data_IF_359403805688
#
_entry.id   IF_359403805688
#
_cell.length_a   1.000
_cell.length_b   1.000
_cell.length_c   1.000
_cell.angle_alpha   90.00
_cell.angle_beta   90.00
_cell.angle_gamma   90.00
#
_symmetry.space_group_name_H-M   'P 1'
#
loop_
_entity.id
_entity.type
_entity.pdbx_description
1 polymer ?
#
# COMPACT_ATOMS: atom_id res chain seq x y z
N UNK A 1 3.27 23.09 -5.88
CA UNK A 1 4.30 21.74 -5.45
C UNK A 1 4.30 21.19 -4.74
N UNK A 2 3.71 19.45 -4.08
CA UNK A 2 3.83 18.87 -3.49
C UNK A 2 5.13 18.12 -2.98
N UNK A 3 6.00 17.89 -4.05
CA UNK A 3 6.89 16.96 -4.03
C UNK A 3 8.62 17.86 -3.81
N UNK A 4 9.82 17.57 -3.51
CA UNK A 4 10.66 18.16 -3.29
C UNK A 4 11.43 18.24 -4.69
N UNK A 5 11.58 19.59 -5.18
CA UNK A 5 12.45 20.23 -6.24
C UNK A 5 14.14 19.70 -6.37
N UNK A 6 14.31 18.58 -6.67
CA UNK A 6 15.49 18.00 -7.26
C UNK A 6 15.66 17.24 -8.22
N UNK A 7 16.84 16.69 -9.03
CA UNK A 7 17.31 15.55 -9.66
C UNK A 7 17.32 14.41 -8.86
N UNK A 8 16.42 13.49 -9.04
CA UNK A 8 16.32 11.88 -8.53
C UNK A 8 16.92 11.46 -9.24
N UNK A 9 17.48 10.55 -8.81
CA UNK A 9 18.71 9.35 -9.33
C UNK A 9 18.51 7.82 -9.11
N UNK A 10 17.65 7.91 -7.55
CA UNK A 10 17.40 6.29 -7.05
C UNK A 10 15.73 5.70 -7.87
N UNK A 11 16.21 4.78 -8.49
CA UNK A 11 15.35 3.86 -9.26
C UNK A 11 14.90 2.48 -8.55
N UNK A 12 15.15 2.49 -7.18
CA UNK A 12 15.10 1.50 -6.09
C UNK A 12 13.58 1.15 -5.50
N UNK A 13 13.25 0.05 -5.22
CA UNK A 13 12.11 -0.12 -5.20
C UNK A 13 11.67 0.92 -3.80
N UNK A 14 10.18 0.66 -3.73
CA UNK A 14 9.58 0.84 -2.36
C UNK A 14 10.03 0.01 -1.45
N UNK A 15 10.59 0.69 -0.12
CA UNK A 15 10.70 -0.61 0.92
C UNK A 15 9.21 -0.65 1.80
N UNK A 16 9.20 -1.60 2.63
CA UNK A 16 7.96 -2.24 2.88
C UNK A 16 7.37 -0.92 4.38
N UNK A 17 8.18 -0.84 5.01
CA UNK A 17 8.47 0.57 5.82
C UNK A 17 8.71 2.07 5.55
N UNK A 18 9.14 1.90 4.20
CA UNK A 18 8.48 3.35 3.63
C UNK A 18 7.47 4.10 3.23
N UNK A 19 6.86 5.23 3.83
CA UNK A 19 5.79 6.34 3.76
C UNK A 19 5.51 6.39 2.26
N UNK A 20 4.22 6.11 1.57
CA UNK A 20 4.00 6.02 0.35
C UNK A 20 4.50 7.49 -0.67
N UNK A 21 4.59 8.43 0.60
CA UNK A 21 4.49 10.03 0.38
C UNK A 21 6.14 10.05 0.30
N UNK A 22 6.66 9.83 0.83
CA UNK A 22 8.44 9.58 0.85
C UNK A 22 8.97 8.77 -0.19
N UNK A 23 8.69 7.46 -0.26
CA UNK A 23 8.57 6.73 -2.43
C UNK A 23 8.12 7.54 -3.08
N UNK A 24 6.98 8.74 -3.14
CA UNK A 24 6.79 8.94 -4.49
C UNK A 24 7.89 10.27 -4.51
N UNK A 25 8.39 10.53 -3.72
CA UNK A 25 9.32 11.70 -3.62
C UNK A 25 10.25 11.67 -3.85
N UNK A 26 11.11 10.36 -3.52
CA UNK A 26 12.70 9.82 -3.82
C UNK A 26 12.39 9.13 -5.06
N UNK A 27 11.66 8.93 -5.68
CA UNK A 27 11.83 7.66 -6.96
C UNK A 27 12.34 8.76 -8.07
N UNK A 28 13.03 7.74 -8.92
CA UNK A 28 13.36 8.50 -10.14
C UNK A 28 12.64 7.44 -11.49
N UNK A 29 12.05 6.54 -10.77
CA UNK A 29 10.95 5.92 -11.45
C UNK A 29 10.54 6.76 -12.73
N UNK A 30 10.31 6.76 -13.86
CA UNK A 30 9.66 7.56 -15.18
C UNK A 30 7.67 6.91 -14.79
N UNK A 31 7.48 6.12 -14.00
CA UNK A 31 5.92 5.69 -13.95
C UNK A 31 5.80 6.80 -12.55
N UNK A 32 6.94 6.79 -11.24
CA UNK A 32 6.37 7.66 -10.35
C UNK A 32 6.40 9.19 -11.08
N UNK A 33 7.17 9.55 -11.82
CA UNK A 33 7.00 10.65 -11.91
C UNK A 33 5.67 11.11 -12.60
N UNK A 34 4.89 10.07 -13.13
CA UNK A 34 3.46 10.17 -13.90
C UNK A 34 2.59 10.29 -12.57
N UNK A 35 2.25 9.35 -11.55
CA UNK A 35 2.31 9.49 -10.20
C UNK A 35 1.99 11.01 -9.65
N UNK A 36 3.60 11.20 -9.40
CA UNK A 36 3.63 12.58 -8.66
C UNK A 36 3.10 14.05 -9.23
N UNK A 37 2.83 13.75 -10.95
CA UNK A 37 2.38 14.72 -11.43
C UNK A 37 0.73 14.65 -11.79
N UNK A 38 0.17 13.72 -11.19
CA UNK A 38 -1.34 13.35 -11.04
C UNK A 38 -1.80 13.82 -10.15
N UNK A 39 -1.00 13.32 -8.95
CA UNK A 39 -0.96 13.73 -7.79
C UNK A 39 -1.65 16.11 -7.12
N UNK A 40 -0.64 16.26 -8.03
CA UNK A 40 0.01 17.68 -8.29
C UNK A 40 -1.48 18.13 -8.94
N UNK A 41 -1.54 17.79 -10.04
CA UNK A 41 -2.99 18.15 -10.81
C UNK A 41 -3.94 18.11 -9.66
N UNK A 42 -4.40 17.02 -9.10
CA UNK A 42 -5.21 16.71 -8.29
C UNK A 42 -5.65 17.78 -6.98
N UNK A 43 -4.59 17.68 -6.86
CA UNK A 43 -4.50 19.22 -5.69
C UNK A 43 -4.46 20.90 -6.36
N UNK A 44 -3.87 20.94 -7.50
CA UNK A 44 -4.80 22.20 -8.25
C UNK A 44 -5.84 22.59 -8.69
N UNK A 45 -6.75 21.24 -8.76
CA UNK A 45 -8.25 21.12 -8.82
C UNK A 45 -8.96 21.01 -7.58
N UNK A 46 -8.26 20.93 -6.67
CA UNK A 46 -8.57 21.14 -5.39
C UNK A 46 -9.22 22.56 -4.80
N UNK A 47 -9.83 22.59 -3.66
CA UNK A 47 -10.17 24.36 -3.52
C UNK A 47 -9.09 24.43 -2.21
N UNK A 48 -8.48 25.47 -2.58
CA UNK A 48 -7.02 26.35 -2.39
C UNK A 48 -7.23 26.07 -0.56
N UNK A 49 -8.41 26.57 0.00
CA UNK A 49 -8.02 26.87 1.53
C UNK A 49 -8.41 25.74 2.41
N UNK A 50 -8.58 24.12 1.59
CA UNK A 50 -7.81 22.99 2.13
C UNK A 50 -6.55 22.23 1.84
N UNK A 51 -6.28 22.78 0.66
CA UNK A 51 -5.26 22.18 0.22
C UNK A 51 -3.73 22.23 1.26
N UNK A 52 -3.98 22.85 2.52
CA UNK A 52 -2.92 22.67 3.23
C UNK A 52 -3.17 21.86 4.27
N UNK A 53 -4.23 21.43 4.73
CA UNK A 53 -4.92 20.53 5.27
C UNK A 53 -4.57 18.79 4.61
N UNK A 54 -4.97 18.63 3.49
CA UNK A 54 -4.61 18.01 2.71
C UNK A 54 -2.92 17.18 2.48
N UNK A 55 -2.20 18.62 2.09
CA UNK A 55 -0.84 18.01 2.32
C UNK A 55 -0.41 17.57 3.38
N UNK A 56 -0.71 18.40 4.28
CA UNK A 56 -0.39 17.47 5.53
C UNK A 56 -0.52 15.96 6.04
N UNK A 57 -1.81 15.38 5.39
CA UNK A 57 -2.21 14.59 5.63
C UNK A 57 -1.43 13.66 4.60
N UNK A 58 -1.30 14.10 3.73
CA UNK A 58 -0.23 13.14 2.05
C UNK A 58 1.38 12.74 2.75
N UNK A 59 1.68 14.34 3.62
CA UNK A 59 3.30 14.06 4.13
C UNK A 59 3.48 13.71 5.27
N UNK A 60 2.26 13.49 6.05
CA UNK A 60 2.26 12.60 7.48
C UNK A 60 3.18 11.75 8.05
N UNK A 61 3.31 10.81 7.19
CA UNK A 61 4.25 9.30 7.22
C UNK A 61 2.97 8.34 7.37
N UNK A 62 2.40 8.52 7.60
CA UNK A 62 0.81 7.13 8.42
C UNK A 62 0.02 6.96 7.07
N UNK A 63 0.27 5.24 6.72
CA UNK A 63 -0.14 5.19 5.15
C UNK A 63 -1.57 4.96 5.50
N UNK A 64 -2.57 5.03 6.44
CA UNK A 64 -4.09 5.62 6.82
C UNK A 64 -4.55 6.85 5.86
N UNK A 65 -3.79 7.62 6.41
CA UNK A 65 -4.00 9.12 6.46
C UNK A 65 -3.59 9.71 4.99
N UNK A 66 -2.60 9.26 4.24
CA UNK A 66 -2.07 8.81 2.91
C UNK A 66 -2.97 8.28 1.85
N UNK A 67 -3.70 7.09 2.27
CA UNK A 67 -4.60 6.27 1.14
C UNK A 67 -6.19 7.30 1.35
N UNK A 68 -6.34 8.12 2.90
CA UNK A 68 -7.29 8.69 2.89
C UNK A 68 -7.54 9.54 1.62
N UNK A 69 -6.65 10.41 2.12
CA UNK A 69 -6.39 12.19 1.79
C UNK A 69 -6.40 11.44 -0.10
N UNK A 70 -5.68 10.63 -0.26
CA UNK A 70 -5.42 10.42 -2.06
C UNK A 70 -7.38 10.09 -2.23
N UNK A 71 -7.45 9.23 -1.12
CA UNK A 71 -9.25 8.45 -1.82
C UNK A 71 -9.75 10.16 -1.84
N UNK A 72 -10.06 11.05 -1.12
CA UNK A 72 -11.02 12.16 -1.09
C UNK A 72 -10.49 13.02 -2.51
N UNK A 73 -9.37 13.02 -2.58
CA UNK A 73 -8.80 14.20 -3.91
C UNK A 73 -9.66 13.19 -5.23
N UNK A 74 -9.60 12.13 -5.08
CA UNK A 74 -9.44 11.36 -6.34
C UNK A 74 -11.20 11.29 -6.52
N UNK A 75 -12.19 11.41 -5.77
CA UNK A 75 -13.41 11.69 -5.33
C UNK A 75 -13.70 12.39 -5.95
N UNK A 76 -13.22 13.72 -5.18
CA UNK A 76 -13.41 15.48 -5.83
C UNK A 76 -13.25 15.51 -7.10
N UNK A 77 -11.82 15.10 -7.88
CA UNK A 77 -11.78 15.46 -9.49
C UNK A 77 -12.97 14.42 -10.23
N UNK A 78 -13.19 12.78 -9.54
CA UNK A 78 -14.14 12.36 -10.47
C UNK A 78 -15.58 12.85 -10.61
N UNK A 79 -15.63 13.65 -9.39
CA UNK A 79 -17.61 14.05 -9.28
C UNK A 79 -17.31 15.45 -10.20
N UNK A 80 -16.62 16.38 -10.01
CA UNK A 80 -16.28 17.76 -10.33
C UNK A 80 -16.23 17.53 -11.90
N UNK A 81 -15.46 16.44 -12.65
CA UNK A 81 -16.06 16.03 -13.48
C UNK A 81 -17.06 15.18 -14.66
N UNK A 82 -17.86 14.67 -13.54
CA UNK A 82 -19.05 14.60 -13.88
C UNK A 82 -20.05 15.83 -13.80
N UNK A 83 -19.31 16.78 -13.29
CA UNK A 83 -20.52 18.10 -13.47
C UNK A 83 -21.28 18.30 -12.26
N UNK A 84 -20.77 17.58 -10.87
CA UNK A 84 -21.17 17.74 -9.68
C UNK A 84 -20.50 19.06 -9.18
N UNK A 85 -20.67 19.76 -8.05
CA UNK A 85 -20.09 20.82 -7.54
C UNK A 85 -19.95 20.22 -5.85
N UNK A 86 -18.68 20.14 -5.58
CA UNK A 86 -18.59 19.70 -4.02
C UNK A 86 -17.76 20.44 -3.19
N UNK A 87 -18.09 20.78 -1.84
CA UNK A 87 -17.98 21.51 -0.72
C UNK A 87 -17.15 20.58 0.17
N UNK A 88 -15.63 20.52 0.21
CA UNK A 88 -15.21 19.72 1.52
C UNK A 88 -15.62 20.37 2.80
N UNK A 89 -15.58 19.96 4.12
CA UNK A 89 -15.26 20.02 4.94
C UNK A 89 -16.76 20.87 5.41
N UNK A 90 -18.35 20.81 4.64
CA UNK A 90 -19.14 21.65 5.30
C UNK A 90 -19.58 21.69 6.63
N UNK A 91 -20.05 23.24 6.79
CA UNK A 91 -20.27 23.81 8.32
C UNK A 91 -21.72 22.97 8.06
N UNK A 92 -22.11 22.07 9.32
CA UNK A 92 -23.74 21.38 9.09
C UNK A 92 -24.48 22.38 9.96
N UNK A 93 -25.62 22.79 9.53
CA UNK A 93 -26.63 23.63 9.61
C UNK A 93 -27.12 23.51 11.14
N UNK A 94 -27.16 21.95 11.52
CA UNK A 94 -27.91 21.56 12.70
C UNK A 94 -27.01 22.04 13.78
N UNK A 95 -25.39 22.72 13.98
CA UNK A 95 -24.83 22.87 14.89
C UNK A 95 -24.18 21.59 15.29
N UNK A 96 -24.10 20.22 14.79
CA UNK A 96 -23.35 19.37 14.78
C UNK A 96 -21.73 19.59 14.44
N UNK A 97 -21.01 19.00 15.36
CA UNK A 97 -19.61 19.07 15.32
C UNK A 97 -18.75 18.04 14.32
N UNK A 98 -19.68 17.24 13.60
CA UNK A 98 -19.29 16.26 12.58
C UNK A 98 -18.79 16.96 11.49
N UNK A 99 -17.97 16.54 10.66
CA UNK A 99 -17.11 17.41 9.31
C UNK A 99 -17.13 15.78 8.22
N UNK A 100 -18.45 16.07 7.36
CA UNK A 100 -18.33 15.12 6.33
C UNK A 100 -17.62 15.96 5.40
N UNK A 101 -17.21 14.65 5.12
CA UNK A 101 -15.54 15.11 3.58
C UNK A 101 -16.12 15.66 2.63
N UNK A 102 -17.21 15.39 2.20
CA UNK A 102 -18.10 16.54 1.02
C UNK A 102 -19.72 16.88 1.14
N UNK A 103 -19.95 18.01 0.72
CA UNK A 103 -21.53 18.33 0.69
C UNK A 103 -21.47 18.45 -1.03
N UNK A 104 -22.03 17.44 -1.71
CA UNK A 104 -22.28 17.57 -2.79
C UNK A 104 -23.64 18.18 -4.05
N UNK A 105 -23.33 18.67 -4.47
CA UNK A 105 -24.44 19.56 -5.58
C UNK A 105 -24.67 19.41 -6.96
N UNK A 106 -25.69 18.74 -7.24
CA UNK A 106 -26.05 17.77 -8.26
C UNK A 106 -27.01 19.20 -9.19
N UNK A 107 -26.73 18.53 -10.64
CA UNK A 107 -27.09 19.15 -11.56
C UNK A 107 -28.48 20.14 -11.69
N UNK A 108 -29.10 19.25 -10.54
CA UNK A 108 -30.94 19.67 -10.84
C UNK A 108 -31.02 20.78 -9.54
N UNK A 109 -29.69 20.90 -8.58
CA UNK A 109 -30.03 21.66 -7.27
C UNK A 109 -30.00 20.76 -6.14
N UNK A 110 -30.33 18.90 -6.51
CA UNK A 110 -30.26 18.57 -5.04
C UNK A 110 -28.82 18.28 -4.42
N UNK A 111 -28.76 18.06 -2.70
CA UNK A 111 -27.71 18.36 -2.40
C UNK A 111 -27.63 16.90 -1.20
N UNK A 112 -26.69 16.09 -1.05
CA UNK A 112 -26.36 15.52 -0.25
C UNK A 112 -24.64 15.08 0.49
N UNK A 113 -24.70 14.55 1.42
CA UNK A 113 -23.48 14.80 2.02
C UNK A 113 -22.92 12.92 1.78
N UNK A 114 -21.29 13.29 1.70
CA UNK A 114 -20.70 11.86 0.98
C UNK A 114 -19.96 11.67 1.98
N UNK A 115 -19.45 11.15 2.52
CA UNK A 115 -18.13 10.22 3.26
C UNK A 115 -17.58 9.52 2.48
N UNK A 116 -15.84 9.52 2.15
CA UNK A 116 -15.09 8.75 1.18
C UNK A 116 -13.77 8.16 2.66
N UNK A 117 -15.02 6.61 2.64
CA UNK A 117 -14.43 5.94 3.40
C UNK A 117 -13.04 4.61 3.04
N UNK A 118 -12.01 4.88 3.32
CA UNK A 118 -11.36 3.43 3.39
C UNK A 118 -12.09 2.15 4.37
N UNK A 119 -12.47 1.06 3.80
CA UNK A 119 -12.68 0.27 3.89
C UNK A 119 -11.35 -0.60 4.33
N UNK A 120 -11.20 -0.47 5.74
CA UNK A 120 -9.82 -1.30 6.13
C UNK A 120 -10.58 -2.22 7.62
N UNK A 121 -10.25 -3.40 6.45
CA UNK A 121 -9.86 -4.30 7.84
C UNK A 121 -9.43 -4.62 9.18
N UNK A 122 -9.64 -3.10 9.87
CA UNK A 122 -8.20 -3.39 10.91
C UNK A 122 -8.39 -4.03 12.14
N UNK A 123 -8.33 -4.98 12.23
CA UNK A 123 -8.87 -6.30 12.71
C UNK A 123 -7.57 -6.48 14.00
N UNK A 124 -6.79 -5.48 14.40
CA UNK A 124 -6.11 -5.61 15.29
C UNK A 124 -4.36 -5.56 15.26
N UNK A 125 -4.25 -5.21 13.77
CA UNK A 125 -2.87 -5.39 13.46
C UNK A 125 -1.95 -4.63 14.34
N UNK A 126 -1.32 -6.23 15.15
CA UNK A 126 0.42 -5.51 15.67
C UNK A 126 0.86 -4.43 14.73
N UNK A 127 1.32 -3.65 14.81
CA UNK A 127 1.87 -2.58 13.65
C UNK A 127 3.35 -2.55 14.60
N UNK A 128 4.15 -3.37 15.00
CA UNK A 128 5.22 -3.12 15.61
C UNK A 128 5.88 -4.53 15.45
N UNK A 129 4.98 -5.78 15.52
CA UNK A 129 5.20 -7.08 14.54
C UNK A 129 5.45 -6.43 13.05
N UNK A 130 4.40 -5.87 12.50
CA UNK A 130 4.32 -5.98 11.40
C UNK A 130 5.78 -4.61 11.06
N UNK A 131 6.17 -4.02 11.85
CA UNK A 131 7.61 -3.02 11.45
C UNK A 131 8.27 -4.04 11.38
N UNK A 132 8.65 -5.05 12.38
CA UNK A 132 9.79 -5.80 12.64
C UNK A 132 9.92 -6.86 11.58
N UNK A 133 9.03 -7.30 11.33
CA UNK A 133 8.94 -8.46 9.85
C UNK A 133 9.21 -7.69 8.66
N UNK A 134 8.64 -6.76 8.01
CA UNK A 134 8.93 -5.86 7.08
C UNK A 134 10.32 -5.40 6.65
N UNK A 135 11.53 -4.74 7.93
CA UNK A 135 12.60 -4.20 8.14
C UNK A 135 13.41 -5.66 7.66
N UNK A 136 12.89 -6.86 8.49
CA UNK A 136 13.64 -8.42 8.03
C UNK A 136 13.79 -8.75 6.81
N UNK A 137 12.34 -8.44 5.95
CA UNK A 137 12.12 -8.94 4.52
C UNK A 137 13.13 -7.39 3.49
N UNK A 138 13.02 -5.76 3.83
CA UNK A 138 13.72 -5.06 3.41
C UNK A 138 15.25 -5.20 3.18
N UNK A 139 15.77 -5.56 4.59
CA UNK A 139 17.12 -6.10 4.25
C UNK A 139 17.40 -7.47 3.65
N UNK A 140 16.72 -8.13 3.77
CA UNK A 140 16.55 -9.76 2.45
C UNK A 140 16.57 -9.32 1.13
N UNK A 141 15.40 -8.43 1.10
CA UNK A 141 15.20 -7.71 -0.54
C UNK A 141 16.17 -7.28 -0.92
N UNK A 142 16.90 -6.18 -0.45
CA UNK A 142 18.53 -5.45 -1.10
C UNK A 142 19.24 -6.05 -1.52
N UNK A 143 19.62 -7.62 -1.40
CA UNK A 143 20.80 -8.23 -2.45
C UNK A 143 20.09 -9.48 -3.24
N UNK A 144 19.82 -8.73 -4.58
CA UNK A 144 19.43 -9.53 -5.27
C UNK A 144 20.23 -10.63 -5.54
N UNK A 145 20.12 -12.07 -6.38
CA UNK A 145 20.40 -13.30 -6.56
C UNK A 145 20.84 -13.66 -8.53
N UNK A 146 21.98 -13.44 -8.99
CA UNK A 146 22.03 -13.74 -10.12
C UNK A 146 20.78 -14.42 -10.85
N UNK A 147 20.94 -16.17 -10.34
CA UNK A 147 20.22 -17.07 -11.06
C UNK A 147 18.39 -17.33 -10.31
N UNK A 148 18.13 -16.56 -9.01
CA UNK A 148 16.79 -17.07 -8.50
C UNK A 148 16.52 -15.71 -8.02
N UNK A 149 14.82 -15.66 -7.81
CA UNK A 149 14.20 -14.54 -7.05
C UNK A 149 13.56 -15.68 -6.21
N UNK A 150 13.40 -15.26 -5.21
CA UNK A 150 12.22 -16.02 -4.22
C UNK A 150 11.10 -15.37 -3.95
N UNK A 151 9.91 -16.73 -3.63
CA UNK A 151 8.77 -15.98 -3.07
C UNK A 151 8.88 -16.36 -1.42
N UNK A 152 7.85 -15.60 -0.82
CA UNK A 152 8.08 -15.92 0.31
C UNK A 152 6.44 -16.12 1.51
N UNK A 153 6.17 -17.07 1.70
CA UNK A 153 5.29 -16.87 2.93
C UNK A 153 5.81 -17.08 4.21
N UNK A 154 4.74 -15.83 5.37
CA UNK A 154 5.38 -16.33 6.88
C UNK A 154 4.05 -16.70 7.28
N UNK A 155 4.43 -16.76 8.30
CA UNK A 155 3.43 -17.61 10.05
C UNK A 155 3.95 -17.28 10.73
N UNK A 156 2.64 -16.46 11.92
CA UNK A 156 3.32 -16.44 13.32
C UNK A 156 3.99 -15.00 13.41
N UNK A 157 3.93 -14.66 15.12
CA UNK A 157 4.82 -13.24 14.74
C UNK A 157 5.89 -13.41 16.13
N UNK A 158 6.67 -12.64 15.22
CA UNK A 158 8.15 -12.48 16.40
C UNK A 158 7.70 -12.08 17.80
N UNK A 159 8.44 -11.97 18.70
CA UNK A 159 8.24 -11.00 20.01
C UNK A 159 9.48 -10.02 19.74
N UNK A 160 10.92 -10.09 19.09
CA UNK A 160 11.85 -9.97 19.23
C UNK A 160 12.23 -9.37 17.92
N UNK A 161 13.07 -8.35 17.02
CA UNK A 161 13.11 -8.05 15.67
C UNK A 161 14.37 -9.38 15.19
N UNK A 162 13.70 -9.87 14.10
CA UNK A 162 14.37 -11.01 13.54
C UNK A 162 15.65 -10.25 12.84
N UNK A 163 17.04 -11.49 12.76
CA UNK A 163 18.03 -10.88 12.87
C UNK A 163 18.36 -10.91 11.47
N UNK A 164 17.66 -10.10 10.26
CA UNK A 164 17.86 -10.11 8.78
C UNK A 164 19.24 -10.32 8.47
N UNK A 165 19.96 -9.43 8.94
CA UNK A 165 21.58 -9.93 8.19
C UNK A 165 22.11 -11.30 8.24
N UNK A 166 21.36 -11.89 9.03
CA UNK A 166 21.52 -13.52 9.52
C UNK A 166 20.85 -13.94 8.13
N UNK A 167 19.70 -13.88 8.61
CA UNK A 167 18.55 -14.42 7.40
C UNK A 167 19.41 -14.03 6.12
N UNK A 168 19.25 -13.14 5.29
CA UNK A 168 19.86 -12.90 4.75
C UNK A 168 20.76 -13.98 3.86
N UNK A 169 22.20 -13.86 4.65
CA UNK A 169 22.78 -14.82 4.90
C UNK A 169 22.94 -16.33 4.33
N UNK A 170 21.88 -16.64 5.20
CA UNK A 170 21.47 -18.01 5.44
C UNK A 170 20.52 -18.43 4.32
N UNK A 171 19.30 -17.16 4.03
CA UNK A 171 18.94 -17.54 2.35
C UNK A 171 19.71 -17.32 0.72
N UNK A 172 21.16 -16.39 1.14
CA UNK A 172 21.72 -16.85 -0.13
C UNK A 172 22.96 -17.89 -0.30
N UNK A 173 23.58 -18.42 0.99
CA UNK A 173 23.72 -19.40 1.04
C UNK A 173 22.82 -20.41 0.56
N UNK A 174 21.91 -20.86 0.91
CA UNK A 174 21.02 -22.13 0.57
C UNK A 174 20.67 -21.99 -1.33
N UNK A 175 20.61 -20.49 -1.55
CA UNK A 175 20.73 -20.63 -2.97
C UNK A 175 21.57 -20.72 -3.69
N UNK A 176 22.98 -20.61 -3.62
CA UNK A 176 23.70 -21.07 -4.10
C UNK A 176 24.41 -22.42 -4.07
N UNK A 177 23.87 -23.55 -2.90
CA UNK A 177 23.84 -24.35 -3.31
C UNK A 177 22.81 -24.71 -3.63
N UNK A 178 21.38 -24.30 -4.54
CA UNK A 178 20.87 -24.91 -5.26
C UNK A 178 21.63 -25.43 -6.68
N UNK A 179 20.88 -26.52 -7.04
CA UNK A 179 20.66 -27.25 -8.54
C UNK A 179 20.11 -26.63 -9.12
N UNK A 180 20.29 -25.77 -10.51
CA UNK A 180 19.14 -24.78 -11.56
C UNK A 180 18.84 -25.75 -11.96
N UNK A 181 18.78 -27.11 -12.23
CA UNK A 181 17.64 -28.30 -12.38
C UNK A 181 16.69 -28.33 -11.68
N UNK A 182 17.04 -28.38 -10.61
CA UNK A 182 15.57 -28.67 -9.73
C UNK A 182 14.73 -27.55 -9.17
N UNK A 183 14.48 -26.89 -10.10
CA UNK A 183 14.10 -25.34 -9.50
C UNK A 183 13.43 -25.15 -11.43
N UNK A 184 11.50 -25.85 -10.93
CA UNK A 184 10.74 -25.78 -12.32
C UNK A 184 10.91 -24.13 -12.85
N UNK A 185 11.06 -23.88 -14.10
CA UNK A 185 10.50 -22.67 -14.98
C UNK A 185 9.28 -22.81 -15.46
N UNK A 186 8.26 -23.59 -15.30
CA UNK A 186 7.12 -23.64 -15.86
C UNK A 186 6.33 -22.90 -14.17
N UNK A 187 5.70 -22.27 -14.43
CA UNK A 187 5.53 -21.10 -13.20
C UNK A 187 4.13 -22.28 -12.49
N UNK A 188 4.45 -23.19 -12.07
CA UNK A 188 3.31 -24.07 -11.08
C UNK A 188 3.96 -23.55 -9.77
N UNK A 189 3.69 -22.20 -9.37
CA UNK A 189 3.32 -21.45 -7.98
C UNK A 189 3.22 -22.68 -6.75
N UNK A 190 2.87 -24.01 -7.05
CA UNK A 190 2.32 -24.58 -5.73
C UNK A 190 3.42 -26.11 -5.82
N UNK A 191 3.75 -25.64 -4.19
CA UNK A 191 4.61 -26.62 -3.80
C UNK A 191 5.89 -27.24 -4.37
N UNK A 192 6.12 -27.65 -5.58
CA UNK A 192 7.44 -28.07 -6.25
C UNK A 192 8.90 -27.64 -5.84
N UNK A 193 9.11 -26.40 -5.90
CA UNK A 193 9.94 -25.60 -5.80
C UNK A 193 11.14 -25.94 -4.59
N UNK A 194 12.21 -26.31 -4.66
CA UNK A 194 13.00 -25.84 -3.40
C UNK A 194 12.46 -24.55 -2.30
N UNK A 195 12.11 -25.51 -0.86
CA UNK A 195 11.57 -24.16 -0.27
C UNK A 195 12.82 -24.63 1.36
N UNK A 196 12.68 -23.39 2.26
CA UNK A 196 13.36 -23.30 3.02
C UNK A 196 12.81 -22.61 4.44
N UNK A 197 12.60 -22.82 5.52
CA UNK A 197 12.40 -22.36 6.47
C UNK A 197 13.24 -21.68 7.38
N UNK A 198 12.84 -20.45 7.76
CA UNK A 198 13.81 -19.55 8.74
C UNK A 198 12.62 -19.50 9.93
N UNK A 199 13.22 -19.96 10.80
CA UNK A 199 12.26 -20.10 12.43
C UNK A 199 13.19 -18.88 12.98
N UNK A 200 12.41 -17.64 13.76
CA UNK A 200 12.57 -16.75 14.77
C UNK A 200 11.38 -16.77 16.00
N UNK A 201 11.64 -17.45 17.06
CA UNK A 201 10.62 -17.56 18.19
C UNK A 201 9.25 -18.24 17.35
N UNK A 202 8.38 -17.17 17.28
CA UNK A 202 7.13 -17.70 16.99
C UNK A 202 6.62 -17.74 15.44
N UNK A 203 8.03 -17.19 15.04
CA UNK A 203 7.87 -16.53 13.59
C UNK A 203 8.16 -17.53 12.58
N UNK A 204 7.93 -18.04 11.43
CA UNK A 204 8.50 -18.60 10.42
C UNK A 204 8.30 -18.28 9.21
N UNK A 205 9.49 -18.00 7.98
CA UNK A 205 8.95 -17.90 7.17
C UNK A 205 9.94 -18.65 6.08
N UNK A 206 8.40 -19.21 5.20
CA UNK A 206 9.05 -20.44 4.18
C UNK A 206 9.52 -19.48 3.25
N UNK A 207 10.56 -19.87 2.44
CA UNK A 207 11.43 -19.09 1.79
C UNK A 207 11.92 -19.96 0.43
N UNK A 208 10.82 -19.95 -0.69
CA UNK A 208 10.75 -20.65 -2.07
C UNK A 208 11.79 -20.11 -3.07
N UNK A 209 12.67 -20.95 -3.71
CA UNK A 209 13.15 -20.59 -5.26
C UNK A 209 12.19 -20.44 -6.20
N UNK A 210 12.66 -19.39 -6.89
CA UNK A 210 12.31 -19.00 -8.00
C UNK A 210 12.79 -18.79 -9.48
N UNK A 211 13.36 -19.91 -10.46
CA UNK A 211 14.12 -19.37 -11.52
C UNK A 211 14.09 -18.27 -12.00
N UNK A 212 14.85 -17.32 -12.01
CA UNK A 212 14.91 -15.78 -12.99
C UNK A 212 15.74 -16.63 -14.43
N UNK A 213 14.32 -16.46 -15.21
CA UNK A 213 14.09 -16.55 -16.68
C UNK A 213 15.22 -16.00 -17.44
N UNK A 214 15.82 -17.24 -18.53
CA UNK A 214 16.82 -16.94 -19.66
C UNK A 214 17.03 -15.60 -20.18
N UNK A 215 16.04 -15.28 -20.09
CA UNK A 215 16.02 -13.67 -20.96
C UNK A 215 15.70 -12.33 -19.97
N UNK A 216 16.12 -12.95 -18.60
CA UNK A 216 16.02 -11.73 -17.65
C UNK A 216 17.69 -11.65 -16.81
N UNK A 217 18.50 -11.59 -17.66
CA UNK A 217 20.00 -10.78 -17.29
C UNK A 217 19.71 -9.13 -17.14
N UNK A 218 18.71 -8.85 -16.74
CA UNK A 218 18.83 -7.18 -16.16
C UNK A 218 19.49 -7.25 -14.47
N UNK A 219 20.18 -6.82 -14.51
CA UNK A 219 20.57 -6.41 -12.75
C UNK A 219 18.96 -6.30 -12.52
N UNK A 220 18.39 -7.77 -11.87
CA UNK A 220 16.92 -7.09 -10.57
C UNK A 220 17.77 -6.28 -9.42
N UNK A 221 17.21 -5.28 -9.12
CA UNK A 221 17.53 -5.03 -7.94
C UNK A 221 16.99 -5.45 -6.85
N UNK A 222 16.34 -6.51 -6.88
CA UNK A 222 15.49 -7.10 -5.90
C UNK A 222 15.48 -8.64 -5.99
N UNK A 223 15.85 -8.93 -4.62
CA UNK A 223 15.62 -10.81 -4.32
C UNK A 223 13.86 -11.00 -4.27
N UNK A 224 13.15 -10.54 -3.91
CA UNK A 224 11.84 -11.03 -3.34
C UNK A 224 11.11 -10.90 -4.79
N UNK A 225 10.42 -11.70 -5.16
CA UNK A 225 9.64 -11.88 -6.52
C UNK A 225 8.12 -11.98 -6.26
N UNK A 226 8.20 -13.07 -5.63
CA UNK A 226 6.06 -12.94 -5.29
C UNK A 226 5.92 -13.01 -3.70
N UNK A 227 5.54 -12.74 -2.79
CA UNK A 227 5.32 -12.46 -1.37
C UNK A 227 3.72 -12.95 -1.01
N UNK A 228 3.31 -13.75 0.17
CA UNK A 228 2.09 -13.86 0.40
C UNK A 228 2.28 -13.96 2.27
N UNK A 229 2.56 -12.66 2.47
CA UNK A 229 2.30 -12.47 3.84
C UNK A 229 0.93 -12.29 4.31
N UNK A 230 0.49 -13.30 5.33
CA UNK A 230 -0.80 -13.48 5.40
C UNK A 230 -0.96 -12.05 6.56
N UNK A 231 -1.31 -11.15 5.89
CA UNK A 231 -2.00 -9.78 6.60
C UNK A 231 -3.53 -10.74 6.47
N UNK A 232 -3.83 -11.49 7.05
CA UNK A 232 -5.60 -11.25 6.83
C UNK A 232 -6.33 -12.18 5.79
N UNK A 233 -7.35 -12.83 6.18
CA UNK A 233 -8.44 -13.05 5.04
C UNK A 233 -9.45 -12.05 4.57
N UNK A 234 -9.07 -11.86 3.25
CA UNK A 234 -10.64 -10.56 2.85
C UNK A 234 -11.51 -11.13 3.10
N UNK A 235 -12.66 -10.31 4.16
CA UNK A 235 -14.14 -10.51 4.47
C UNK A 235 -14.36 -9.45 3.63
N UNK A 236 -14.32 -9.30 2.51
CA UNK A 236 -15.29 -7.43 1.83
C UNK A 236 -16.37 -7.43 2.09
N UNK A 237 -17.16 -8.13 2.83
CA UNK A 237 -18.27 -7.61 3.19
C UNK A 237 -19.05 -7.21 4.47
N UNK A 238 -18.37 -7.75 5.73
CA UNK A 238 -18.88 -7.57 7.05
C UNK A 238 -18.32 -5.69 7.11
N UNK A 239 -17.04 -5.60 7.23
CA UNK A 239 -16.84 -3.90 7.66
C UNK A 239 -17.83 -3.25 6.41
N UNK A 240 -17.97 -3.33 5.39
CA UNK A 240 -19.18 -2.80 4.89
C UNK A 240 -20.19 -2.43 5.42
N UNK A 241 -20.79 -3.63 5.51
CA UNK A 241 -22.49 -4.09 6.44
C UNK A 241 -22.26 -3.38 7.91
N UNK A 242 -21.26 -3.34 8.63
CA UNK A 242 -21.05 -2.89 10.09
C UNK A 242 -20.56 -1.03 10.22
N UNK A 243 -20.15 -0.48 9.19
CA UNK A 243 -20.48 0.90 8.91
C UNK A 243 -21.43 1.50 8.48
N UNK A 244 -22.35 0.54 7.69
CA UNK A 244 -23.63 0.99 7.22
C UNK A 244 -24.79 0.96 8.34
N UNK A 245 -24.61 0.15 9.46
CA UNK A 245 -25.40 0.16 10.77
C UNK A 245 -25.36 1.22 11.45
N UNK A 246 -24.10 1.69 11.60
CA UNK A 246 -23.99 3.00 12.29
C UNK A 246 -24.23 4.15 12.12
N UNK A 247 -24.14 4.38 10.55
CA UNK A 247 -24.81 5.36 9.89
C UNK A 247 -26.52 5.47 9.89
N UNK A 248 -27.52 4.36 10.29
CA UNK A 248 -28.66 4.37 9.71
C UNK A 248 -29.70 4.98 10.54
N UNK A 249 -28.97 5.70 12.02
CA UNK A 249 -29.77 6.67 12.35
C UNK A 249 -30.26 7.78 12.35
N UNK A 250 -30.69 8.20 10.85
CA UNK A 250 -31.57 8.97 9.86
C UNK A 250 -31.04 10.72 9.53
N UNK A 251 -30.42 10.45 8.00
CA UNK A 251 -30.85 11.44 7.12
C UNK A 251 -29.63 11.03 6.09
N UNK A 252 -30.08 11.51 4.70
CA UNK A 252 -29.60 11.00 3.15
C UNK A 252 -28.26 11.09 2.98
N UNK A 253 -27.70 10.74 3.70
CA UNK A 253 -26.16 10.69 2.99
C UNK A 253 -25.81 9.03 2.26
N UNK A 254 -24.60 9.23 1.27
CA UNK A 254 -24.14 9.04 0.36
C UNK A 254 -22.92 8.21 0.78
N UNK A 255 -22.70 7.11 0.98
CA UNK A 255 -20.86 6.34 1.10
C UNK A 255 -20.55 5.66 -0.08
N UNK A 256 -19.47 6.19 -0.34
CA UNK A 256 -18.44 5.60 -1.29
C UNK A 256 -17.35 5.01 -0.69
N UNK A 257 -17.22 3.91 -1.30
CA UNK A 257 -15.92 3.13 -0.34
C UNK A 257 -14.68 2.49 -1.10
N UNK A 258 -13.38 2.48 -1.13
CA UNK A 258 -13.01 1.61 -1.82
C UNK A 258 -12.27 0.91 -1.08
N UNK A 259 -12.39 -0.42 -1.53
CA UNK A 259 -11.47 -2.02 -1.26
C UNK A 259 -10.41 -1.62 -1.32
N UNK A 260 -8.77 -2.02 -0.88
CA UNK A 260 -7.59 -1.91 -0.99
C UNK A 260 -7.25 -2.71 -2.19
N UNK A 261 -7.16 -1.74 -3.56
CA UNK A 261 -6.72 -2.57 -5.10
C UNK A 261 -5.09 -2.36 -4.53
N UNK A 262 -4.63 -3.23 -4.36
CA UNK A 262 -3.17 -3.49 -4.30
C UNK A 262 -2.61 -3.41 -5.80
N UNK A 263 -1.69 -2.22 -5.76
CA UNK A 263 -1.24 -2.30 -7.29
C UNK A 263 -0.03 -3.26 -7.09
N UNK A 264 0.41 -4.27 -7.94
CA UNK A 264 1.24 -5.55 -8.12
C UNK A 264 2.55 -4.34 -8.63
#
# INVERSE_FOLDING_TARGET
MIFTEYERTDTSPKKLNEPDFAFLDRSARPEIGVVRSFVERLLEAYPQEEVAEMVARLQSGNGVAFRSAGFELLIYEFLTRLGYKLKPHPVLKNGSEKKPDFLVTARDGSQFYLEAVLATEDKGENWSTNAMINATLDILNSTPHPDYFISITSKGEPTTQPAGRKIQRRVLSWLNALDPSTVSREGNFLDTNPSFDVVHEGWTLNVQALCAGPDKVEKTERLIGVSSIPAGFVDSWTPIRDNLRQCYKGTGHMKISLCNIYCI
#
